data_IF_040212486131
#
_entry.id   IF_040212486131
#
_cell.length_a   1.000
_cell.length_b   1.000
_cell.length_c   1.000
_cell.angle_alpha   90.00
_cell.angle_beta   90.00
_cell.angle_gamma   90.00
#
_symmetry.space_group_name_H-M   'P 1'
#
loop_
_entity.id
_entity.type
_entity.pdbx_description
1 polymer ?
#
# COMPACT_ATOMS: atom_id res chain seq x y z
N UNK A 1 -95.55 18.90 0.15
CA UNK A 1 -94.64 19.89 0.17
C UNK A 1 -93.73 19.46 -1.12
N UNK A 2 -92.98 20.16 -1.93
CA UNK A 2 -91.87 20.08 -3.08
C UNK A 2 -90.70 19.62 -2.71
N UNK A 3 -89.53 19.00 -3.14
CA UNK A 3 -88.16 18.97 -3.40
C UNK A 3 -87.92 17.63 -4.30
N UNK A 4 -87.77 17.65 -5.28
CA UNK A 4 -86.47 18.24 -6.11
C UNK A 4 -85.50 17.55 -6.10
N UNK A 5 -85.57 16.83 -7.40
CA UNK A 5 -84.23 16.15 -8.50
C UNK A 5 -83.00 16.34 -8.23
N UNK A 6 -81.97 15.63 -8.16
CA UNK A 6 -81.17 15.46 -9.24
C UNK A 6 -80.04 14.42 -9.24
N UNK A 7 -80.20 13.68 -10.20
CA UNK A 7 -79.47 12.07 -10.48
C UNK A 7 -78.02 13.73 -11.85
N UNK A 8 -77.07 13.29 -10.12
CA UNK A 8 -75.87 13.88 -11.72
C UNK A 8 -74.70 12.16 -11.93
N UNK A 9 -75.33 12.46 -13.25
CA UNK A 9 -74.09 11.34 -13.94
C UNK A 9 -71.79 11.35 -13.86
N UNK A 10 -71.74 10.93 -13.04
CA UNK A 10 -70.01 10.79 -13.43
C UNK A 10 -69.57 11.12 -14.28
N UNK A 11 -69.04 11.92 -15.35
CA UNK A 11 -68.24 11.19 -16.51
C UNK A 11 -66.84 11.42 -16.36
N UNK A 12 -66.41 10.23 -16.26
CA UNK A 12 -65.32 10.22 -16.32
C UNK A 12 -64.31 10.50 -17.29
N UNK A 13 -63.58 12.00 -16.90
CA UNK A 13 -62.72 12.40 -18.17
C UNK A 13 -60.81 11.60 -18.09
N UNK A 14 -60.64 10.70 -18.45
CA UNK A 14 -59.85 9.89 -18.66
C UNK A 14 -58.57 10.35 -19.18
N UNK A 15 -58.05 11.36 -18.58
CA UNK A 15 -56.80 12.33 -19.16
C UNK A 15 -55.23 11.30 -19.10
N UNK A 16 -55.20 11.14 -20.73
CA UNK A 16 -53.58 10.51 -21.30
C UNK A 16 -52.67 11.21 -20.59
N UNK A 17 -51.88 11.37 -19.56
CA UNK A 17 -50.91 11.90 -19.51
C UNK A 17 -49.44 10.95 -20.05
N UNK A 18 -49.19 11.48 -21.32
CA UNK A 18 -48.16 10.56 -22.05
C UNK A 18 -47.02 11.36 -21.50
N UNK A 19 -46.57 10.27 -20.77
CA UNK A 19 -45.36 10.00 -19.69
C UNK A 19 -43.98 9.75 -21.27
N UNK A 20 -43.46 11.00 -21.32
CA UNK A 20 -42.37 10.37 -23.01
C UNK A 20 -41.06 9.90 -21.97
N UNK A 21 -41.02 8.57 -21.50
CA UNK A 21 -39.87 7.95 -21.01
C UNK A 21 -38.84 7.84 -22.50
N UNK A 22 -38.20 9.37 -22.01
CA UNK A 22 -36.49 9.51 -22.57
C UNK A 22 -36.02 7.97 -21.95
N UNK A 23 -35.96 6.96 -23.25
CA UNK A 23 -34.80 5.84 -22.71
C UNK A 23 -33.36 6.45 -23.17
N UNK A 24 -32.29 6.37 -22.24
CA UNK A 24 -31.01 6.97 -22.33
C UNK A 24 -30.53 6.48 -23.59
N UNK A 25 -30.36 7.99 -24.94
CA UNK A 25 -29.76 7.70 -25.65
C UNK A 25 -28.45 6.56 -25.63
N UNK A 26 -28.14 5.87 -26.14
CA UNK A 26 -27.10 5.16 -26.63
C UNK A 26 -25.97 6.29 -27.03
N UNK A 27 -25.10 6.92 -26.17
CA UNK A 27 -24.19 7.61 -26.40
C UNK A 27 -22.41 6.83 -27.37
N UNK A 28 -23.01 5.48 -27.30
CA UNK A 28 -21.50 4.99 -27.54
C UNK A 28 -20.37 5.12 -26.81
N UNK A 29 -20.87 5.48 -25.59
CA UNK A 29 -19.43 5.60 -24.97
C UNK A 29 -19.05 4.56 -24.41
N UNK A 30 -17.76 4.13 -24.41
CA UNK A 30 -16.73 2.74 -24.24
C UNK A 30 -15.79 3.19 -22.63
N UNK A 31 -16.00 1.53 -21.89
CA UNK A 31 -14.46 1.91 -20.51
C UNK A 31 -13.60 1.55 -21.49
N UNK A 32 -12.57 1.63 -21.49
CA UNK A 32 -11.18 1.54 -21.76
C UNK A 32 -10.19 0.71 -20.59
N UNK A 33 -10.53 -1.01 -20.60
CA UNK A 33 -9.79 -1.37 -19.78
C UNK A 33 -7.85 -1.40 -19.89
N UNK A 34 -7.73 -1.54 -18.25
CA UNK A 34 -5.92 -2.00 -18.01
C UNK A 34 -5.94 -3.20 -16.75
N UNK A 35 -6.30 -4.43 -17.46
CA UNK A 35 -6.81 -5.48 -16.84
C UNK A 35 -8.10 -5.45 -15.81
N UNK A 36 -8.20 -5.15 -14.46
CA UNK A 36 -9.78 -4.46 -13.90
C UNK A 36 -9.74 -3.22 -13.67
N UNK A 37 -8.67 -2.47 -13.72
CA UNK A 37 -8.31 -0.81 -14.32
C UNK A 37 -9.39 -0.36 -14.87
N UNK A 38 -10.44 0.89 -14.68
CA UNK A 38 -11.01 1.57 -16.09
C UNK A 38 -10.26 2.67 -16.07
N UNK A 39 -9.32 2.40 -16.87
CA UNK A 39 -7.97 3.09 -17.40
C UNK A 39 -8.35 4.34 -18.39
N UNK A 40 -9.20 4.42 -19.21
CA UNK A 40 -9.89 5.55 -19.72
C UNK A 40 -11.33 5.39 -20.46
N UNK A 41 -11.55 6.37 -21.22
CA UNK A 41 -12.87 6.44 -21.92
C UNK A 41 -12.68 6.95 -23.26
N UNK A 42 -13.75 5.96 -23.87
CA UNK A 42 -14.29 6.12 -25.54
C UNK A 42 -15.07 6.99 -25.66
N UNK A 43 -15.02 8.18 -26.27
CA UNK A 43 -16.34 9.36 -26.48
C UNK A 43 -16.56 9.09 -28.10
N UNK A 44 -16.92 8.44 -28.83
CA UNK A 44 -17.59 8.50 -30.37
C UNK A 44 -17.63 9.71 -30.84
N UNK A 45 -16.84 10.06 -31.95
CA UNK A 45 -16.70 11.07 -32.87
C UNK A 45 -18.54 11.82 -33.30
N UNK A 46 -19.25 10.98 -33.46
CA UNK A 46 -20.53 11.11 -33.99
C UNK A 46 -21.22 11.90 -32.28
N UNK A 47 -20.82 11.93 -31.24
CA UNK A 47 -21.58 12.83 -30.01
C UNK A 47 -20.54 13.84 -29.92
N UNK A 48 -19.19 14.09 -30.33
CA UNK A 48 -18.53 15.12 -30.11
C UNK A 48 -17.55 15.85 -31.82
N UNK A 49 -19.02 15.95 -32.46
CA UNK A 49 -18.99 16.65 -33.69
C UNK A 49 -18.68 18.07 -33.92
N UNK A 50 -17.52 18.36 -34.59
CA UNK A 50 -17.25 19.46 -34.51
C UNK A 50 -15.74 20.18 -33.56
N UNK A 51 -15.59 19.07 -32.81
CA UNK A 51 -14.09 19.80 -32.02
C UNK A 51 -12.94 18.89 -32.58
N UNK A 52 -11.96 20.34 -33.02
CA UNK A 52 -10.50 20.18 -33.63
C UNK A 52 -9.28 19.30 -32.27
N UNK A 53 -8.64 18.79 -32.79
CA UNK A 53 -7.81 18.05 -31.64
C UNK A 53 -6.75 18.80 -31.00
N UNK A 54 -6.87 20.81 -31.24
CA UNK A 54 -6.20 21.46 -30.59
C UNK A 54 -6.97 21.77 -29.09
N UNK A 55 -8.44 21.88 -29.54
CA UNK A 55 -9.49 22.27 -28.91
C UNK A 55 -9.79 21.42 -27.79
N UNK A 56 -9.09 19.85 -27.43
CA UNK A 56 -10.26 18.95 -26.98
C UNK A 56 -10.14 18.97 -25.58
N UNK A 57 -8.98 19.32 -24.58
CA UNK A 57 -9.32 19.93 -23.66
C UNK A 57 -9.42 21.35 -22.83
N UNK A 58 -9.98 22.20 -23.49
CA UNK A 58 -10.55 23.20 -23.65
C UNK A 58 -12.52 23.07 -23.49
N UNK A 59 -12.62 22.08 -24.40
CA UNK A 59 -13.82 21.84 -24.90
C UNK A 59 -14.86 20.71 -24.27
N UNK A 60 -13.94 19.62 -24.23
CA UNK A 60 -14.36 18.43 -23.24
C UNK A 60 -14.14 18.27 -22.12
N UNK A 61 -15.21 18.19 -20.83
CA UNK A 61 -14.75 17.76 -20.03
C UNK A 61 -15.47 16.42 -19.30
N UNK A 62 -15.09 15.70 -18.18
CA UNK A 62 -15.34 14.38 -17.72
C UNK A 62 -15.77 15.16 -16.19
N UNK A 63 -16.56 14.37 -15.74
CA UNK A 63 -16.84 14.93 -14.52
C UNK A 63 -17.66 14.08 -13.73
N UNK A 64 -16.95 13.93 -12.35
CA UNK A 64 -17.83 13.11 -11.08
C UNK A 64 -19.28 12.93 -11.25
N UNK A 65 -20.08 11.93 -11.13
CA UNK A 65 -21.86 13.04 -10.87
C UNK A 65 -21.80 13.55 -9.86
N UNK A 66 -22.95 14.32 -10.17
CA UNK A 66 -23.14 15.85 -9.14
C UNK A 66 -22.00 16.23 -8.79
N UNK A 67 -20.94 16.46 -9.26
CA UNK A 67 -20.15 17.11 -9.31
C UNK A 67 -19.48 18.16 -10.70
N UNK A 68 -19.20 19.72 -10.18
CA UNK A 68 -18.80 20.38 -11.11
C UNK A 68 -17.39 20.44 -11.60
N UNK A 69 -16.69 20.13 -10.74
CA UNK A 69 -15.28 20.15 -11.51
C UNK A 69 -14.93 18.98 -11.68
N UNK A 70 -14.37 19.37 -13.15
CA UNK A 70 -13.91 18.24 -14.27
C UNK A 70 -12.71 17.25 -13.47
N UNK A 71 -12.41 15.98 -13.76
CA UNK A 71 -11.66 15.13 -13.30
C UNK A 71 -10.53 15.51 -14.72
N UNK A 72 -8.99 15.81 -13.55
CA UNK A 72 -8.09 16.01 -14.71
C UNK A 72 -7.27 14.52 -15.27
N UNK A 73 -7.21 14.92 -16.88
CA UNK A 73 -6.89 13.62 -17.60
C UNK A 73 -6.73 14.44 -18.82
N UNK A 74 -6.16 13.80 -19.81
CA UNK A 74 -5.38 13.47 -21.19
C UNK A 74 -6.52 13.25 -22.09
N UNK A 75 -7.32 14.05 -23.33
CA UNK A 75 -7.58 13.87 -24.37
C UNK A 75 -6.60 13.04 -25.59
N UNK A 76 -6.44 12.29 -26.36
CA UNK A 76 -6.35 12.06 -27.39
C UNK A 76 -7.17 11.45 -28.63
N UNK A 77 -7.16 11.62 -30.17
CA UNK A 77 -8.02 11.43 -31.21
C UNK A 77 -7.19 9.78 -32.01
N UNK A 78 -8.07 8.52 -31.39
CA UNK A 78 -7.77 7.63 -31.96
C UNK A 78 -8.29 6.75 -33.20
N UNK A 79 -7.85 6.87 -34.57
CA UNK A 79 -9.00 7.02 -35.34
C UNK A 79 -9.74 7.78 -35.17
N UNK A 80 -11.25 8.03 -35.36
CA UNK A 80 -12.36 8.37 -35.33
C UNK A 80 -12.64 9.04 -34.08
N UNK A 81 -12.32 7.95 -32.94
CA UNK A 81 -12.91 8.24 -31.89
C UNK A 81 -11.88 9.42 -30.78
N UNK A 82 -12.41 10.00 -29.70
CA UNK A 82 -11.42 10.51 -28.68
C UNK A 82 -11.61 9.13 -27.51
N UNK A 83 -10.13 9.22 -27.28
CA UNK A 83 -9.93 9.19 -25.90
C UNK A 83 -9.94 9.56 -24.80
N UNK A 84 -10.21 10.08 -23.48
CA UNK A 84 -9.86 10.75 -22.43
C UNK A 84 -9.42 9.32 -21.36
N UNK A 85 -8.17 9.80 -20.85
CA UNK A 85 -7.29 8.97 -19.95
C UNK A 85 -6.94 10.25 -18.70
N UNK A 86 -8.39 9.78 -17.76
CA UNK A 86 -7.62 10.44 -16.35
C UNK A 86 -6.54 10.74 -15.71
N UNK A 87 -5.98 11.11 -15.00
CA UNK A 87 -5.09 11.07 -14.43
C UNK A 87 -4.99 10.15 -12.98
N UNK A 88 -6.11 9.66 -12.76
CA UNK A 88 -6.82 8.92 -11.59
C UNK A 88 -7.24 7.68 -12.42
N UNK A 89 -7.44 6.94 -12.75
CA UNK A 89 -8.19 5.58 -13.21
C UNK A 89 -9.87 5.75 -12.63
N UNK A 90 -10.80 5.64 -13.66
CA UNK A 90 -12.02 5.62 -13.01
C UNK A 90 -12.55 4.57 -11.53
N UNK A 91 -12.97 5.31 -10.59
CA UNK A 91 -13.47 4.35 -9.28
C UNK A 91 -15.07 3.96 -9.93
N UNK A 92 -14.87 2.52 -9.57
CA UNK A 92 -15.97 1.35 -9.76
C UNK A 92 -17.35 1.76 -8.99
N UNK A 93 -18.60 1.79 -9.69
CA UNK A 93 -19.30 1.91 -8.92
C UNK A 93 -19.74 3.37 -8.83
N UNK A 94 -18.94 4.45 -9.40
CA UNK A 94 -18.96 5.58 -9.86
C UNK A 94 -19.96 5.64 -11.17
N UNK A 95 -20.70 6.97 -11.05
CA UNK A 95 -21.28 7.56 -12.64
C UNK A 95 -20.48 9.01 -12.60
N UNK A 96 -19.86 9.13 -14.14
CA UNK A 96 -19.56 10.28 -14.26
C UNK A 96 -20.34 10.66 -16.02
N UNK A 97 -19.63 11.87 -16.09
CA UNK A 97 -21.10 12.42 -16.69
C UNK A 97 -19.60 13.54 -18.00
N UNK A 98 -20.01 13.12 -18.86
CA UNK A 98 -18.78 13.63 -19.87
C UNK A 98 -20.25 15.04 -20.30
N UNK A 99 -19.16 16.09 -20.73
CA UNK A 99 -19.82 17.91 -20.95
C UNK A 99 -18.65 18.10 -22.28
N UNK A 100 -19.23 18.81 -23.01
CA UNK A 100 -19.46 19.60 -24.41
C UNK A 100 -19.98 21.00 -24.02
N UNK A 101 -18.56 21.53 -24.04
CA UNK A 101 -18.98 23.36 -23.17
C UNK A 101 -19.81 22.81 -21.98
N UNK A 102 -21.18 23.47 -22.30
CA UNK A 102 -22.22 23.67 -21.19
C UNK A 102 -22.94 22.77 -21.66
N UNK A 103 -22.86 21.93 -23.07
CA UNK A 103 -24.03 20.46 -23.11
C UNK A 103 -23.59 19.43 -22.67
N UNK A 104 -23.96 18.85 -21.49
CA UNK A 104 -24.53 17.27 -21.43
C UNK A 104 -24.02 16.31 -22.52
N UNK A 105 -23.28 15.41 -22.59
CA UNK A 105 -23.02 14.96 -24.11
C UNK A 105 -23.74 13.38 -23.39
N UNK A 106 -24.01 12.72 -21.84
CA UNK A 106 -24.66 11.49 -21.46
C UNK A 106 -23.68 11.62 -20.13
N UNK A 107 -23.80 9.87 -19.51
CA UNK A 107 -23.38 10.07 -18.52
C UNK A 107 -22.63 8.23 -18.51
N UNK A 108 -21.48 7.87 -17.85
CA UNK A 108 -20.92 6.50 -17.64
C UNK A 108 -20.94 6.55 -16.68
N UNK A 109 -21.79 4.87 -16.08
CA UNK A 109 -20.98 4.15 -14.80
C UNK A 109 -20.29 3.10 -15.00
N UNK A 110 -19.37 3.38 -13.97
CA UNK A 110 -18.38 2.29 -14.22
C UNK A 110 -18.82 0.84 -13.37
N UNK A 111 -18.96 -0.32 -13.92
CA UNK A 111 -19.13 -1.29 -13.43
C UNK A 111 -18.80 -1.77 -12.22
N UNK A 112 -19.35 -2.45 -11.12
CA UNK A 112 -19.18 -2.86 -9.81
C UNK A 112 -17.99 -3.79 -10.79
N UNK A 113 -17.02 -4.24 -9.19
CA UNK A 113 -16.12 -5.63 -9.29
C UNK A 113 -17.19 -6.58 -8.96
N UNK A 114 -17.19 -7.71 -9.66
CA UNK A 114 -17.43 -8.99 -9.29
C UNK A 114 -16.76 -9.42 -8.03
N UNK A 115 -18.35 -9.78 -7.57
CA UNK A 115 -18.73 -10.49 -6.13
C UNK A 115 -17.34 -11.41 -5.46
N UNK A 116 -16.94 -12.05 -6.05
CA UNK A 116 -15.67 -12.65 -5.64
C UNK A 116 -13.83 -11.71 -5.64
N UNK A 117 -14.08 -10.50 -6.56
CA UNK A 117 -12.82 -10.22 -6.60
C UNK A 117 -12.87 -9.19 -5.34
N UNK A 118 -12.17 -9.50 -3.97
CA UNK A 118 -11.12 -8.76 -3.08
C UNK A 118 -10.23 -9.01 -2.79
N UNK A 119 -9.73 -7.57 -2.35
CA UNK A 119 -8.19 -7.39 -1.69
C UNK A 119 -8.01 -8.89 -0.24
N UNK A 120 -6.87 -8.97 -0.32
CA UNK A 120 -6.26 -10.01 0.62
C UNK A 120 -5.09 -9.00 1.04
N UNK A 121 -5.30 -9.25 2.83
CA UNK A 121 -4.03 -9.09 3.30
C UNK A 121 -2.93 -10.54 3.53
N UNK A 122 -1.91 -10.36 2.90
CA UNK A 122 -1.08 -11.63 2.37
C UNK A 122 -0.10 -11.90 3.66
N UNK A 123 0.34 -10.60 4.20
CA UNK A 123 1.56 -11.31 5.76
C UNK A 123 1.56 -9.88 6.50
N UNK A 124 1.41 -9.81 7.34
CA UNK A 124 2.02 -9.13 8.57
C UNK A 124 3.27 -8.96 9.29
N UNK A 125 4.35 -8.06 9.11
CA UNK A 125 5.51 -8.15 9.72
C UNK A 125 5.98 -7.57 10.35
N UNK A 126 6.85 -7.81 11.72
CA UNK A 126 7.84 -8.59 11.74
C UNK A 126 6.79 -9.92 11.98
N UNK A 127 7.22 -11.28 11.46
CA UNK A 127 6.26 -12.37 11.23
C UNK A 127 6.10 -13.08 12.64
N UNK A 128 7.48 -12.92 13.55
CA UNK A 128 7.68 -13.88 14.11
C UNK A 128 6.48 -13.16 15.66
N UNK A 129 6.27 -13.95 16.65
CA UNK A 129 4.91 -13.54 17.48
C UNK A 129 5.74 -12.97 18.73
N UNK A 130 7.15 -12.79 19.28
CA UNK A 130 7.68 -12.06 20.37
C UNK A 130 8.35 -11.38 19.82
N UNK A 131 8.00 -10.36 20.21
CA UNK A 131 8.89 -8.63 19.90
C UNK A 131 9.15 -7.52 20.98
N UNK A 132 10.21 -6.67 20.85
CA UNK A 132 10.43 -5.89 21.56
C UNK A 132 9.58 -5.17 22.20
N UNK A 133 9.88 -4.60 22.98
CA UNK A 133 9.02 -3.53 24.04
C UNK A 133 8.91 -2.10 23.01
N UNK A 134 10.34 -2.05 22.25
CA UNK A 134 10.61 -0.88 21.41
C UNK A 134 10.40 -1.05 20.19
N UNK A 135 9.62 -2.26 19.64
CA UNK A 135 9.43 -2.27 18.25
C UNK A 135 9.09 -1.34 17.52
N UNK A 136 9.86 -0.78 16.65
CA UNK A 136 9.98 0.32 15.37
C UNK A 136 8.48 0.62 14.62
N UNK A 137 8.87 -0.55 13.88
CA UNK A 137 7.57 -0.92 12.39
C UNK A 137 7.02 -1.69 12.58
N UNK A 138 6.22 -1.91 11.67
CA UNK A 138 5.05 -2.99 11.37
C UNK A 138 4.91 -2.47 10.02
N UNK A 139 4.68 -3.85 8.73
CA UNK A 139 4.32 -3.75 7.57
C UNK A 139 3.17 -4.62 7.10
N UNK A 140 1.90 -4.19 6.46
CA UNK A 140 1.37 -4.76 5.91
C UNK A 140 1.40 -5.24 4.21
N UNK A 141 1.32 -6.06 4.10
CA UNK A 141 1.66 -6.55 2.79
C UNK A 141 -0.11 -7.19 2.04
N UNK A 142 -0.54 -6.67 1.40
CA UNK A 142 -1.65 -6.80 0.16
C UNK A 142 -1.90 -7.54 -1.11
N UNK A 143 -2.50 -7.90 -1.02
CA UNK A 143 -2.50 -8.72 -2.72
C UNK A 143 -2.78 -7.54 -3.53
N UNK A 144 -2.80 -6.29 -3.78
CA UNK A 144 -2.95 -4.95 -4.38
C UNK A 144 -2.74 -4.00 -4.09
N UNK A 145 -3.15 -2.68 -4.80
CA UNK A 145 -3.02 -1.51 -4.22
C UNK A 145 -4.38 -1.13 -3.45
N UNK A 146 -3.85 -0.70 -1.91
CA UNK A 146 -4.83 -0.24 -0.95
C UNK A 146 -5.87 1.33 -1.32
N UNK A 147 -6.62 1.65 -0.44
CA UNK A 147 -6.69 3.02 -0.18
C UNK A 147 -5.80 3.53 0.62
N UNK A 148 -5.22 4.83 0.40
CA UNK A 148 -4.36 5.53 1.42
C UNK A 148 -4.85 6.89 1.97
N UNK A 149 -4.40 7.27 3.02
CA UNK A 149 -4.64 8.03 3.93
C UNK A 149 -5.53 8.01 5.18
N UNK A 150 -5.88 6.42 4.80
CA UNK A 150 -6.93 6.03 6.10
C UNK A 150 -7.03 5.02 7.35
N UNK A 151 -5.45 4.32 6.91
CA UNK A 151 -4.98 3.77 7.63
C UNK A 151 -5.18 3.54 9.31
N UNK A 152 -5.22 4.54 9.69
CA UNK A 152 -5.86 4.64 10.98
C UNK A 152 -7.54 4.26 11.53
N UNK A 153 -8.04 4.37 10.44
CA UNK A 153 -9.58 3.61 10.47
C UNK A 153 -9.38 2.28 10.51
N UNK A 154 -8.94 2.28 9.98
CA UNK A 154 -8.40 0.26 9.95
C UNK A 154 -7.72 -0.56 10.46
N UNK A 155 -6.46 0.31 10.66
CA UNK A 155 -5.75 -0.75 12.12
C UNK A 155 -5.69 0.01 13.39
N UNK A 156 -6.02 -0.67 14.70
CA UNK A 156 -5.67 -0.92 15.95
C UNK A 156 -4.51 -1.86 16.46
N UNK A 157 -4.23 -1.58 17.46
CA UNK A 157 -3.50 -2.32 18.57
C UNK A 157 -4.16 -2.71 19.96
N UNK A 158 -4.86 -3.93 19.78
CA UNK A 158 -5.44 -3.98 21.23
C UNK A 158 -4.46 -4.73 22.48
N UNK A 159 -4.26 -4.17 23.50
CA UNK A 159 -3.45 -4.83 24.77
C UNK A 159 -4.58 -5.42 25.57
N UNK A 160 -4.43 -6.43 26.32
CA UNK A 160 -5.27 -7.67 26.13
C UNK A 160 -6.32 -8.10 25.72
N UNK A 161 -7.06 -8.04 24.86
CA UNK A 161 -8.16 -8.69 23.95
C UNK A 161 -8.74 -7.43 24.25
N UNK A 162 -8.77 -6.21 25.37
CA UNK A 162 -9.92 -5.36 25.85
C UNK A 162 -9.93 -3.42 25.02
N UNK A 163 -8.65 -3.58 25.40
CA UNK A 163 -7.93 -1.86 25.35
C UNK A 163 -7.32 -1.69 23.99
N UNK A 164 -7.88 -0.41 23.47
CA UNK A 164 -7.05 -0.28 22.08
C UNK A 164 -5.95 0.53 22.70
N UNK A 165 -4.87 1.03 22.60
CA UNK A 165 -4.36 1.59 22.21
C UNK A 165 -4.28 3.30 21.13
N UNK A 166 -4.60 4.07 21.64
CA UNK A 166 -4.87 5.32 20.79
C UNK A 166 -3.50 5.86 20.32
N UNK A 167 -3.37 6.52 19.94
CA UNK A 167 -2.26 7.27 19.25
C UNK A 167 -0.78 6.34 18.91
N UNK A 168 -1.36 4.77 19.25
CA UNK A 168 0.10 4.08 19.43
C UNK A 168 1.17 4.20 17.89
N UNK A 169 0.33 4.13 17.12
CA UNK A 169 1.07 4.71 15.11
C UNK A 169 0.94 6.35 15.59
N UNK A 170 2.87 6.66 14.48
CA UNK A 170 2.84 7.94 14.20
C UNK A 170 1.84 8.16 13.28
N UNK A 171 1.17 9.55 13.09
CA UNK A 171 0.15 9.79 11.80
C UNK A 171 1.45 10.66 11.21
N UNK A 172 1.45 10.01 10.28
CA UNK A 172 2.33 10.32 8.90
C UNK A 172 1.31 10.54 7.56
N UNK A 173 1.45 11.68 7.35
CA UNK A 173 0.71 12.38 6.14
C UNK A 173 1.34 12.69 4.98
N UNK A 174 2.22 12.17 3.83
CA UNK A 174 1.00 11.16 2.98
C UNK A 174 1.73 9.82 4.30
N UNK A 175 0.96 8.64 4.24
CA UNK A 175 0.82 7.62 4.73
C UNK A 175 2.27 7.41 3.91
N UNK A 176 3.29 6.15 4.58
CA UNK A 176 3.97 5.52 4.30
C UNK A 176 4.01 3.68 3.34
N UNK A 177 3.58 4.23 2.27
CA UNK A 177 3.19 3.28 1.06
C UNK A 177 4.72 2.81 -0.17
N UNK A 178 4.48 1.58 -0.17
CA UNK A 178 5.64 1.57 -1.54
C UNK A 178 5.21 1.96 -2.73
N UNK A 179 5.69 1.92 -3.78
CA UNK A 179 5.51 1.88 -4.94
C UNK A 179 4.25 1.99 -5.75
N UNK A 180 4.41 0.77 -5.29
CA UNK A 180 2.24 0.50 -6.12
C UNK A 180 1.34 0.52 -4.77
N UNK A 181 1.60 0.63 -3.77
CA UNK A 181 0.68 0.60 -2.89
C UNK A 181 0.00 -0.79 -2.38
N UNK A 182 1.03 -1.85 -2.62
CA UNK A 182 0.82 -2.96 -1.84
C UNK A 182 0.93 -3.04 -0.12
N UNK A 183 2.19 -2.44 0.16
CA UNK A 183 2.83 -2.94 1.80
C UNK A 183 2.60 -1.12 1.85
N UNK A 184 2.02 -1.11 3.24
CA UNK A 184 1.88 0.18 4.17
C UNK A 184 3.33 -0.28 5.35
N UNK A 185 4.06 1.08 5.69
CA UNK A 185 4.71 1.18 6.69
C UNK A 185 4.14 1.66 8.00
N UNK A 186 3.92 0.93 8.64
CA UNK A 186 3.02 1.62 10.39
C UNK A 186 4.44 1.68 11.26
N UNK A 187 4.68 3.24 11.50
CA UNK A 187 5.37 3.33 12.73
C UNK A 187 4.76 3.91 13.91
N UNK A 188 5.27 2.57 14.82
CA UNK A 188 4.73 3.04 16.41
C UNK A 188 5.74 4.41 16.42
N UNK A 189 5.42 5.28 17.63
CA UNK A 189 5.50 6.47 17.50
C UNK A 189 6.88 7.10 18.11
N UNK A 190 7.65 6.71 17.06
CA UNK A 190 9.68 6.85 17.65
C UNK A 190 9.68 7.99 18.61
N UNK A 191 8.84 9.17 18.82
CA UNK A 191 9.23 10.04 19.83
C UNK A 191 8.85 9.66 21.12
N UNK A 192 7.84 8.38 21.30
CA UNK A 192 7.37 7.96 22.86
C UNK A 192 8.36 6.55 22.35
N UNK A 193 9.19 6.28 21.60
CA UNK A 193 10.37 5.29 21.61
C UNK A 193 11.37 5.82 22.12
N UNK A 194 12.14 6.47 22.13
CA UNK A 194 13.09 7.35 22.47
C UNK A 194 12.20 7.69 23.63
N UNK A 195 13.49 7.38 25.06
CA UNK A 195 13.50 7.68 26.82
C UNK A 195 13.32 9.07 26.88
N UNK A 196 14.12 9.40 26.23
CA UNK A 196 14.84 11.24 26.69
C UNK A 196 14.20 12.23 26.28
N UNK A 197 13.18 11.82 24.84
CA UNK A 197 12.30 12.43 24.62
C UNK A 197 10.82 12.77 25.39
N UNK A 198 10.57 14.24 24.51
CA UNK A 198 8.73 14.87 25.29
C UNK A 198 7.69 14.22 25.17
N UNK A 199 7.39 13.03 23.69
CA UNK A 199 6.44 12.18 23.80
C UNK A 199 6.44 11.32 24.93
N UNK A 200 7.63 10.62 24.87
CA UNK A 200 8.01 9.21 25.63
C UNK A 200 7.70 9.85 27.42
N UNK A 201 8.09 11.39 27.80
CA UNK A 201 7.98 11.34 29.43
C UNK A 201 6.79 11.87 29.63
N UNK A 202 5.81 12.21 28.80
CA UNK A 202 4.35 12.64 28.72
C UNK A 202 3.49 11.57 28.35
N UNK A 203 3.41 10.60 27.23
CA UNK A 203 2.48 9.39 26.97
C UNK A 203 3.18 8.01 27.45
N UNK A 204 4.16 7.94 28.06
CA UNK A 204 4.61 6.53 27.93
C UNK A 204 5.19 6.08 26.64
N UNK A 205 6.32 4.72 26.92
CA UNK A 205 6.29 3.81 25.69
C UNK A 205 4.79 3.31 24.59
N UNK A 206 5.02 3.58 22.92
CA UNK A 206 4.10 2.84 22.34
C UNK A 206 3.20 1.48 23.23
N UNK A 207 4.41 0.75 23.69
CA UNK A 207 4.15 -0.82 24.42
C UNK A 207 4.62 -0.90 25.65
N UNK A 208 4.40 -1.89 26.04
CA UNK A 208 4.86 -2.39 27.50
C UNK A 208 5.68 -3.51 27.49
N UNK A 209 6.65 -3.65 28.38
CA UNK A 209 6.98 -5.33 28.16
C UNK A 209 6.31 -6.47 28.94
N UNK A 210 6.22 -7.60 28.30
CA UNK A 210 5.85 -8.59 28.69
C UNK A 210 3.99 -8.39 28.93
N UNK A 211 3.63 -7.96 27.89
CA UNK A 211 2.04 -7.51 27.63
C UNK A 211 1.86 -8.23 26.32
N UNK A 212 0.76 -9.03 26.38
CA UNK A 212 0.13 -9.61 25.10
C UNK A 212 -0.39 -8.64 24.18
N UNK A 213 -0.33 -8.30 22.87
CA UNK A 213 -0.92 -7.62 21.85
C UNK A 213 -1.90 -8.02 20.87
N UNK A 214 -2.49 -7.37 20.33
CA UNK A 214 -3.28 -8.01 19.18
C UNK A 214 -2.76 -6.39 17.64
N UNK A 215 -2.59 -7.18 16.93
CA UNK A 215 -2.45 -6.07 15.92
C UNK A 215 -4.07 -6.43 15.03
N UNK A 216 -4.82 -5.76 14.60
CA UNK A 216 -6.20 -5.78 14.11
C UNK A 216 -6.51 -5.17 13.01
N UNK A 217 -6.77 -5.51 11.53
CA UNK A 217 -7.05 -5.11 10.31
C UNK A 217 -8.33 -5.39 9.84
N UNK A 218 -9.13 -3.98 9.76
CA UNK A 218 -10.48 -4.08 9.65
C UNK A 218 -10.81 -4.89 8.53
N UNK A 219 -11.68 -5.83 7.95
CA UNK A 219 -12.06 -6.13 7.10
C UNK A 219 -12.70 -5.12 5.84
N UNK A 220 -13.11 -3.97 6.44
CA UNK A 220 -13.78 -3.02 6.03
C UNK A 220 -12.80 -1.92 4.84
N UNK A 221 -11.51 -2.13 5.16
CA UNK A 221 -10.21 -1.25 3.98
C UNK A 221 -10.50 -1.43 2.63
N UNK A 222 -11.10 -0.70 2.02
CA UNK A 222 -11.15 -0.64 0.42
C UNK A 222 -9.73 -0.59 -0.22
N UNK A 223 -9.84 -1.34 -1.43
CA UNK A 223 -8.86 -0.97 -2.31
C UNK A 223 -9.21 -0.10 -3.02
N UNK A 224 -8.15 0.45 -4.12
CA UNK A 224 -8.39 1.66 -4.78
C UNK A 224 -9.42 1.57 -5.94
N UNK A 225 -10.07 0.41 -5.73
CA UNK A 225 -10.95 0.21 -6.92
C UNK A 225 -12.15 0.42 -6.19
N UNK A 226 -12.28 0.53 -4.86
CA UNK A 226 -13.44 0.21 -4.04
C UNK A 226 -13.54 -0.77 -2.90
N UNK A 227 -13.27 -2.34 -3.45
CA UNK A 227 -13.50 -3.28 -2.63
C UNK A 227 -12.95 -3.66 -2.01
N UNK A 228 -13.27 -4.00 -0.41
CA UNK A 228 -13.35 -4.14 0.85
C UNK A 228 -12.32 -5.80 1.17
N UNK A 229 -11.66 -5.40 1.93
CA UNK A 229 -11.07 -6.96 2.54
C UNK A 229 -11.64 -7.69 2.74
N UNK A 230 -12.89 -7.61 3.62
CA UNK A 230 -13.95 -8.63 3.57
C UNK A 230 -13.60 -9.47 4.40
N UNK A 231 -12.52 -9.74 5.27
CA UNK A 231 -12.23 -10.47 6.29
C UNK A 231 -11.34 -9.67 7.26
N UNK A 232 -11.50 -9.63 8.50
CA UNK A 232 -10.95 -8.61 9.83
C UNK A 232 -9.57 -10.41 9.88
N UNK A 233 -8.16 -9.51 9.97
CA UNK A 233 -7.23 -9.94 9.80
C UNK A 233 -6.47 -9.84 12.14
N UNK A 234 -5.67 -10.49 12.25
CA UNK A 234 -5.65 -10.70 13.38
C UNK A 234 -3.86 -11.14 13.75
N UNK A 235 -2.92 -10.31 14.00
CA UNK A 235 -1.32 -10.77 14.59
C UNK A 235 -1.41 -10.72 16.09
N UNK A 236 -1.74 -11.55 16.58
CA UNK A 236 -1.27 -11.94 18.50
C UNK A 236 0.67 -11.68 18.41
N UNK A 237 0.68 -11.15 19.35
CA UNK A 237 2.31 -11.16 20.12
C UNK A 237 2.12 -10.62 21.38
N UNK A 238 3.44 -10.96 22.09
CA UNK A 238 4.26 -10.87 23.03
C UNK A 238 5.16 -9.71 22.92
N UNK A 239 5.29 -9.00 23.62
CA UNK A 239 6.21 -8.01 23.80
C UNK A 239 7.54 -8.74 25.25
N UNK A 240 9.03 -8.94 24.54
CA UNK A 240 9.77 -9.54 25.24
C UNK A 240 10.60 -8.23 25.69
N UNK A 241 11.79 -8.16 25.79
CA UNK A 241 12.77 -6.88 26.42
C UNK A 241 13.29 -6.40 25.16
N UNK A 242 13.06 -5.13 25.48
CA UNK A 242 13.91 -4.44 24.24
C UNK A 242 15.10 -3.98 24.13
N UNK A 243 15.47 -4.21 22.79
CA UNK A 243 16.33 -4.13 22.09
C UNK A 243 17.00 -2.97 22.36
N UNK A 244 18.27 -2.92 22.57
CA UNK A 244 19.65 -1.74 22.49
C UNK A 244 21.00 -1.69 22.13
N UNK A 245 20.85 -3.02 21.35
CA UNK A 245 22.35 -3.16 20.53
C UNK A 245 22.12 -2.95 19.27
N UNK A 246 23.26 -2.48 18.51
CA UNK A 246 23.52 -2.87 16.86
C UNK A 246 23.64 -4.01 16.78
N UNK A 247 22.61 -4.37 15.66
CA UNK A 247 22.99 -6.06 14.73
C UNK A 247 24.14 -6.31 14.78
N UNK A 248 25.26 -7.57 14.66
CA UNK A 248 26.65 -7.03 14.81
C UNK A 248 26.86 -7.94 13.65
N UNK A 249 27.16 -8.03 12.32
CA UNK A 249 27.46 -8.74 11.00
C UNK A 249 28.42 -9.77 11.07
N UNK A 250 29.56 -9.44 12.19
CA UNK A 250 31.01 -10.33 12.50
C UNK A 250 30.22 -11.53 13.32
N UNK A 251 29.03 -11.88 13.80
CA UNK A 251 28.10 -13.11 14.95
C UNK A 251 27.36 -13.88 13.70
N UNK A 252 27.38 -13.07 12.39
CA UNK A 252 26.01 -14.03 11.26
C UNK A 252 26.85 -15.38 10.77
N UNK A 253 26.11 -16.11 10.34
CA UNK A 253 26.62 -17.23 10.05
C UNK A 253 26.31 -17.70 8.46
N UNK A 254 27.08 -17.71 7.68
CA UNK A 254 27.21 -17.68 6.17
C UNK A 254 27.54 -19.01 5.67
N UNK A 255 26.20 -20.05 5.04
CA UNK A 255 26.07 -20.91 5.10
C UNK A 255 27.09 -21.01 3.24
N UNK A 256 27.74 -21.81 2.39
CA UNK A 256 28.88 -21.39 1.59
C UNK A 256 27.53 -22.11 0.79
N UNK A 257 27.08 -21.80 -0.58
CA UNK A 257 26.74 -22.83 -1.92
C UNK A 257 27.69 -23.53 -2.56
N UNK A 258 27.20 -24.91 -2.98
CA UNK A 258 27.53 -25.68 -3.73
C UNK A 258 28.02 -25.36 -5.07
N UNK A 259 29.48 -25.27 -5.38
CA UNK A 259 30.06 -25.26 -7.02
C UNK A 259 29.45 -25.58 -7.75
N UNK A 260 29.63 -24.62 -8.97
CA UNK A 260 28.73 -25.07 -10.08
C UNK A 260 27.22 -25.34 -10.16
N UNK A 261 26.43 -24.38 -9.30
CA UNK A 261 25.29 -24.44 -8.74
C UNK A 261 24.37 -23.10 -8.51
N UNK A 262 23.25 -23.13 -8.83
CA UNK A 262 22.54 -22.06 -8.47
C UNK A 262 22.11 -22.00 -6.82
N UNK A 263 22.26 -22.80 -6.15
CA UNK A 263 22.12 -22.91 -4.91
C UNK A 263 22.01 -21.79 -4.24
N UNK A 264 21.39 -21.54 -3.06
CA UNK A 264 21.19 -19.86 -2.56
C UNK A 264 22.19 -19.43 -1.58
N UNK A 265 22.83 -18.52 -1.48
CA UNK A 265 23.81 -18.36 -0.31
C UNK A 265 22.64 -18.45 0.80
N UNK A 266 23.16 -18.40 1.88
CA UNK A 266 21.82 -18.62 3.14
C UNK A 266 22.90 -17.60 4.01
N UNK A 267 22.30 -16.70 4.73
CA UNK A 267 22.68 -15.70 5.54
C UNK A 267 22.03 -16.02 6.97
N UNK A 268 22.13 -16.40 8.04
CA UNK A 268 21.46 -16.89 9.32
C UNK A 268 22.16 -15.23 10.48
N UNK A 269 21.41 -14.46 10.73
CA UNK A 269 21.19 -13.51 11.67
C UNK A 269 21.60 -13.66 13.01
N UNK A 270 20.76 -14.56 13.36
CA UNK A 270 20.83 -14.57 15.38
C UNK A 270 19.38 -13.80 15.87
N UNK A 271 19.35 -13.18 15.24
CA UNK A 271 17.81 -11.66 15.79
C UNK A 271 17.28 -11.64 14.33
N UNK A 272 15.65 -11.05 14.57
CA UNK A 272 14.92 -10.46 13.48
C UNK A 272 15.38 -9.46 13.05
N UNK A 273 15.38 -9.45 12.35
CA UNK A 273 15.58 -7.74 11.09
C UNK A 273 14.65 -7.04 10.73
N UNK A 274 14.75 -5.93 9.87
CA UNK A 274 13.71 -5.05 9.56
C UNK A 274 13.20 -5.56 7.70
N UNK A 275 12.10 -6.27 7.81
CA UNK A 275 11.67 -6.96 6.92
C UNK A 275 11.70 -6.60 5.23
N UNK A 276 11.86 -5.25 5.30
CA UNK A 276 11.73 -3.83 3.79
C UNK A 276 13.22 -4.35 3.71
N UNK A 277 14.23 -3.76 4.74
CA UNK A 277 15.18 -2.95 4.80
C UNK A 277 16.42 -4.46 4.25
N UNK A 278 16.08 -5.62 4.48
CA UNK A 278 16.82 -7.05 4.85
C UNK A 278 16.86 -7.39 3.09
N UNK A 279 16.03 -7.25 2.48
CA UNK A 279 16.48 -7.06 1.16
C UNK A 279 17.06 -6.34 0.33
N UNK A 280 16.80 -5.26 0.99
CA UNK A 280 17.58 -4.13 -0.16
C UNK A 280 18.69 -3.29 0.59
N UNK A 281 19.14 -4.19 1.47
CA UNK A 281 20.58 -4.06 1.85
C UNK A 281 21.40 -4.84 1.83
N UNK A 282 21.27 -5.79 1.53
CA UNK A 282 22.41 -7.39 1.51
C UNK A 282 23.02 -7.25 -0.62
N UNK A 283 24.03 -7.33 -0.59
CA UNK A 283 24.79 -7.63 -1.46
C UNK A 283 25.19 -8.38 -1.90
N UNK A 284 25.75 -8.85 -2.82
CA UNK A 284 27.03 -10.04 -3.13
C UNK A 284 27.72 -9.58 -4.51
N UNK A 285 29.16 -9.73 -3.92
CA UNK A 285 29.86 -9.15 -4.86
C UNK A 285 31.37 -10.32 -5.15
N UNK A 286 31.83 -10.55 -6.06
CA UNK A 286 32.93 -11.22 -6.18
C UNK A 286 34.11 -10.61 -5.57
N UNK A 287 35.78 -11.63 -5.85
CA UNK A 287 36.54 -11.34 -5.17
C UNK A 287 37.29 -9.65 -6.02
N UNK A 288 37.16 -9.31 -7.63
CA UNK A 288 37.44 -7.73 -7.61
C UNK A 288 36.34 -6.68 -7.52
N UNK A 289 34.92 -6.98 -6.80
CA UNK A 289 34.22 -5.90 -6.23
C UNK A 289 33.00 -5.77 -7.35
N UNK A 290 33.13 -6.99 -8.47
CA UNK A 290 32.11 -6.64 -9.19
C UNK A 290 30.80 -7.56 -8.94
N UNK A 291 29.43 -6.77 -8.96
CA UNK A 291 28.23 -7.45 -8.43
C UNK A 291 27.86 -8.43 -8.56
N UNK A 292 27.50 -9.86 -8.14
CA UNK A 292 26.39 -10.93 -8.45
C UNK A 292 25.30 -10.59 -8.44
N UNK A 293 24.81 -10.67 -9.88
CA UNK A 293 22.95 -10.95 -9.83
C UNK A 293 22.57 -12.02 -9.71
N UNK A 294 20.88 -11.68 -8.74
CA UNK A 294 20.73 -12.44 -8.74
C UNK A 294 19.10 -11.65 -7.70
N UNK A 295 19.22 -12.65 -6.60
CA UNK A 295 17.69 -12.39 -6.24
C UNK A 295 17.69 -12.73 -4.28
N UNK A 296 17.11 -11.78 -3.78
CA UNK A 296 17.16 -11.63 -2.43
C UNK A 296 15.61 -12.34 -1.62
N UNK A 297 15.70 -13.41 -0.91
CA UNK A 297 14.73 -13.71 -0.49
C UNK A 297 14.78 -13.31 1.41
N UNK A 298 13.83 -13.38 1.64
CA UNK A 298 13.60 -13.23 3.19
C UNK A 298 13.29 -14.77 3.57
N UNK A 299 13.71 -15.41 4.70
CA UNK A 299 13.77 -16.40 5.46
C UNK A 299 13.01 -16.59 6.49
N UNK A 300 12.57 -17.59 7.25
CA UNK A 300 11.78 -17.90 8.48
C UNK A 300 12.33 -16.41 9.88
N UNK A 301 11.20 -15.59 10.14
CA UNK A 301 11.18 -14.95 11.33
C UNK A 301 11.92 -13.63 11.35
N UNK A 302 12.14 -13.17 10.01
CA UNK A 302 13.20 -12.06 8.94
C UNK A 302 15.05 -12.90 9.83
N UNK A 303 15.28 -13.72 10.33
CA UNK A 303 16.67 -13.66 11.21
C UNK A 303 17.05 -14.88 9.75
N UNK A 304 16.87 -14.73 8.88
CA UNK A 304 17.49 -15.89 7.55
C UNK A 304 17.18 -14.68 6.57
N UNK A 305 17.90 -14.58 5.56
CA UNK A 305 18.13 -14.36 4.05
C UNK A 305 18.73 -15.25 2.61
N UNK A 306 18.02 -15.41 1.48
CA UNK A 306 18.50 -16.33 1.18
C UNK A 306 18.99 -16.02 -0.41
N UNK A 307 20.05 -15.38 -0.97
CA UNK A 307 20.46 -14.90 -2.07
C UNK A 307 20.58 -16.09 -3.33
N UNK A 308 19.71 -16.24 -4.17
CA UNK A 308 19.50 -17.17 -5.43
C UNK A 308 20.16 -16.33 -6.52
N UNK A 309 21.72 -17.04 -6.95
CA UNK A 309 22.36 -16.70 -8.24
C UNK A 309 21.42 -16.05 -9.62
N UNK A 310 21.84 -15.68 -10.51
CA UNK A 310 21.41 -15.90 -11.90
C UNK A 310 21.98 -17.17 -12.28
N UNK A 311 23.00 -16.71 -11.99
CA UNK A 311 24.27 -17.91 -12.53
C UNK A 311 24.90 -18.72 -12.01
N UNK A 312 25.15 -20.13 -12.13
CA UNK A 312 25.91 -20.97 -11.39
C UNK A 312 26.93 -20.51 -10.55
N UNK A 313 27.03 -20.63 -9.11
CA UNK A 313 28.38 -19.79 -8.07
C UNK A 313 29.92 -21.37 -9.41
N UNK A 314 31.05 -19.88 -9.39
CA UNK A 314 32.52 -20.73 -9.26
C UNK A 314 32.91 -20.65 -8.73
N UNK A 315 33.96 -21.04 -8.82
CA UNK A 315 35.07 -21.67 -7.05
C UNK A 315 35.63 -20.21 -7.15
N UNK A 316 35.80 -19.68 -5.99
CA UNK A 316 36.53 -18.56 -5.59
C UNK A 316 36.24 -17.58 -4.61
N UNK A 317 36.63 -16.33 -4.52
CA UNK A 317 35.99 -15.72 -2.91
C UNK A 317 35.09 -14.66 -3.18
N UNK A 318 34.21 -14.18 -2.65
CA UNK A 318 33.67 -13.60 -2.29
C UNK A 318 33.00 -12.91 -1.65
N UNK A 319 32.25 -11.23 -1.92
CA UNK A 319 31.66 -10.71 -0.35
C UNK A 319 30.06 -10.65 -0.11
N UNK A 320 29.94 -10.72 0.44
CA UNK A 320 28.58 -10.41 1.43
C UNK A 320 28.89 -8.89 1.90
N UNK A 321 28.33 -7.94 1.12
CA UNK A 321 28.20 -6.58 1.50
C UNK A 321 26.98 -6.19 1.70
N UNK A 322 27.01 -5.32 2.94
CA UNK A 322 25.99 -4.97 3.83
C UNK A 322 25.81 -3.73 4.04
N UNK A 323 24.78 -2.87 3.60
CA UNK A 323 24.83 -1.51 4.07
C UNK A 323 24.82 -0.61 5.52
N UNK A 324 25.16 0.25 5.53
CA UNK A 324 25.36 0.23 7.32
C UNK A 324 23.67 1.14 8.06
N UNK A 325 22.56 1.07 6.83
CA UNK A 325 21.02 1.35 7.30
C UNK A 325 20.53 0.13 7.49
N UNK A 326 21.31 -0.79 7.57
CA UNK A 326 20.17 -1.80 7.72
C UNK A 326 19.90 -2.16 9.63
N UNK A 327 18.82 -2.30 9.86
CA UNK A 327 17.74 -2.11 10.69
C UNK A 327 17.82 -3.88 12.02
N UNK A 328 17.78 -3.77 13.42
CA UNK A 328 16.85 -4.45 13.52
C UNK A 328 15.24 -4.14 13.50
N UNK A 329 14.50 -4.88 14.59
CA UNK A 329 12.72 -3.95 15.02
C UNK A 329 13.03 -3.27 15.81
N UNK A 330 14.22 -3.05 16.27
CA UNK A 330 13.72 -2.02 17.34
C UNK A 330 14.37 -0.22 16.64
N UNK A 331 15.04 -0.36 14.88
CA UNK A 331 15.44 0.69 14.45
C UNK A 331 16.84 0.56 14.87
N UNK A 332 17.63 0.00 15.44
CA UNK A 332 19.26 -0.31 16.20
C UNK A 332 19.66 -0.11 14.48
N UNK A 333 20.57 0.27 14.03
CA UNK A 333 21.04 0.16 12.73
C UNK A 333 22.71 -0.41 12.83
N UNK A 334 23.33 -0.87 12.10
CA UNK A 334 24.98 -1.38 12.08
C UNK A 334 25.63 -0.12 13.04
N UNK A 335 25.84 0.77 12.96
CA UNK A 335 26.38 2.01 13.32
C UNK A 335 26.20 2.53 14.46
N UNK A 336 24.75 2.40 15.00
CA UNK A 336 23.45 3.14 15.81
C UNK A 336 23.28 3.07 17.48
N UNK A 337 22.86 2.29 17.80
CA UNK A 337 21.55 2.03 18.51
C UNK A 337 20.58 3.16 18.02
N UNK A 338 19.13 2.82 18.18
CA UNK A 338 17.94 3.83 18.17
C UNK A 338 17.68 5.09 19.20
N UNK A 339 17.76 4.47 19.99
CA UNK A 339 17.33 5.29 21.09
C UNK A 339 18.66 5.41 21.98
N UNK A 340 19.49 6.74 21.99
CA UNK A 340 20.45 6.84 22.72
C UNK A 340 20.21 7.88 23.79
N UNK A 341 21.40 7.38 24.73
CA UNK A 341 21.43 8.43 25.81
C UNK A 341 22.18 9.79 25.45
N UNK A 342 21.98 11.06 25.23
CA UNK A 342 22.38 11.99 24.75
C UNK A 342 23.44 12.78 25.50
N UNK A 343 23.42 12.35 26.86
CA UNK A 343 24.29 13.17 27.92
C UNK A 343 25.43 12.43 27.76
N UNK A 344 25.89 10.76 27.25
CA UNK A 344 27.30 10.25 26.72
C UNK A 344 27.74 11.07 25.94
N UNK A 345 28.63 11.07 25.73
CA UNK A 345 30.49 11.87 24.82
C UNK A 345 30.58 10.47 23.70
N UNK A 346 29.65 9.88 23.51
CA UNK A 346 30.11 8.88 22.84
C UNK A 346 31.13 8.98 21.11
N UNK A 347 32.25 8.22 21.04
CA UNK A 347 33.10 8.48 20.05
C UNK A 347 32.51 9.28 18.36
N UNK A 348 33.23 10.08 18.27
CA UNK A 348 32.52 9.87 16.48
C UNK A 348 32.31 9.31 15.74
N UNK A 349 30.63 8.98 15.54
CA UNK A 349 30.02 7.73 14.55
C UNK A 349 30.86 7.71 13.43
N UNK A 350 32.05 6.76 13.34
CA UNK A 350 32.85 6.70 12.11
C UNK A 350 31.46 5.65 11.14
N UNK A 351 30.39 6.34 10.71
CA UNK A 351 29.00 5.92 9.76
C UNK A 351 29.63 5.24 8.78
N UNK A 352 30.07 4.07 8.96
CA UNK A 352 30.37 2.61 8.00
C UNK A 352 29.30 2.98 6.92
N UNK A 353 29.66 2.69 5.59
CA UNK A 353 28.52 2.85 4.49
C UNK A 353 28.48 1.05 4.45
N UNK A 354 29.43 0.49 4.47
CA UNK A 354 29.23 -0.68 4.05
C UNK A 354 30.08 -1.65 5.13
N UNK A 355 29.30 -2.55 5.82
CA UNK A 355 30.10 -3.22 6.51
C UNK A 355 30.59 -4.74 5.46
N UNK A 356 31.53 -5.34 5.77
CA UNK A 356 31.34 -6.75 4.64
C UNK A 356 31.73 -8.28 5.58
N UNK A 357 31.61 -8.98 5.13
CA UNK A 357 31.64 -10.47 5.24
C UNK A 357 32.66 -11.46 4.03
N UNK A 358 33.34 -11.91 4.06
CA UNK A 358 34.33 -12.40 2.94
C UNK A 358 33.79 -14.15 3.00
N UNK A 359 33.41 -15.01 1.90
CA UNK A 359 33.22 -16.02 2.11
C UNK A 359 33.67 -16.94 1.35
N UNK A 360 33.72 -18.52 0.56
CA UNK A 360 34.20 -18.92 -0.71
C UNK A 360 33.35 -19.75 -1.19
N UNK A 361 33.50 -19.91 -2.13
CA UNK A 361 33.14 -21.55 -2.87
C UNK A 361 34.35 -22.15 -2.99
N UNK A 362 34.26 -23.32 -2.92
CA UNK A 362 35.12 -24.26 -3.42
C UNK A 362 34.53 -25.98 -3.67
#
# INVERSE_FOLDING_TARGET
MIRLHALCSLIFFAFCLLTSCQQPEDTGFAIRWDGNRAAGLVIPQQVAKSVSADSLSQLLSVRLGNKETAILGNYKRVGDDIVFQPLIPFTRSLTYTVWLRDKRLGDLTIPALAKGNKPALLAIYPSQDSLPDNLLKIYLHFSRPMQEGQSQKYVAILKNNTDTLPGVFLNLQPELWNADRSVLTLWLDPGRIKRDLQPNKRLGAPLQKAVHYQLVVSSDWPDQQGAILGKTSTKSFLTVQRDSLSPNPARWTINQPQLESVQPLVVTFGEALDYSLLIETLHVSGENGETISGTWQTGDEEKRAQFKPTEPWRAGKYRLQIEGRLEDLAGNNLNRPFDRDVTRKDLSVNSRSFVERVFSVR
#
